data_IF_781099598022
#
_entry.id   IF_781099598022
#
_cell.length_a   1.000
_cell.length_b   1.000
_cell.length_c   1.000
_cell.angle_alpha   90.00
_cell.angle_beta   90.00
_cell.angle_gamma   90.00
#
_symmetry.space_group_name_H-M   'P 1'
#
loop_
_entity.id
_entity.type
_entity.pdbx_description
1 polymer ?
#
# COMPACT_ATOMS: atom_id res chain seq x y z
N UNK A 1 8.25 19.02 18.40
CA UNK A 1 8.10 17.80 19.23
C UNK A 1 7.43 17.64 19.40
N UNK A 2 5.95 16.12 19.31
CA UNK A 2 4.96 15.67 20.02
C UNK A 2 4.93 14.54 20.22
N UNK A 3 4.36 13.94 21.20
CA UNK A 3 4.52 12.49 21.47
C UNK A 3 3.23 12.20 21.57
N UNK A 4 2.85 11.27 20.79
CA UNK A 4 1.15 10.26 21.08
C UNK A 4 1.47 9.04 21.27
N UNK A 5 0.34 8.62 22.38
CA UNK A 5 0.01 7.05 22.45
C UNK A 5 -0.79 6.62 21.48
N UNK A 6 -0.03 5.77 20.58
CA UNK A 6 -1.06 4.61 19.28
C UNK A 6 -0.57 3.67 19.84
N UNK A 7 -2.07 2.67 19.63
CA UNK A 7 -1.86 1.08 19.35
C UNK A 7 -2.28 1.09 18.16
N UNK A 8 -1.11 0.03 18.03
CA UNK A 8 -0.94 -1.05 16.73
C UNK A 8 -1.28 -2.60 17.06
N UNK A 9 -1.24 -3.49 16.06
CA UNK A 9 -1.43 -4.75 15.82
C UNK A 9 -0.31 -5.32 16.73
N UNK A 10 0.60 -4.73 16.96
CA UNK A 10 1.78 -5.46 17.26
C UNK A 10 2.36 -4.65 18.80
N UNK A 11 1.13 -4.10 19.16
CA UNK A 11 2.05 -3.33 20.90
C UNK A 11 1.45 -1.61 20.81
N UNK A 12 1.27 -1.06 22.28
CA UNK A 12 0.89 0.40 22.43
C UNK A 12 2.00 0.68 22.55
N UNK A 13 2.77 2.00 21.57
CA UNK A 13 3.89 3.01 21.59
C UNK A 13 3.52 4.25 22.11
N UNK A 14 4.75 5.16 22.40
CA UNK A 14 4.52 6.10 22.54
C UNK A 14 5.33 7.18 21.27
N UNK A 15 4.56 7.02 20.37
CA UNK A 15 5.27 7.54 19.16
C UNK A 15 5.63 9.23 19.08
N UNK A 16 6.75 9.48 18.94
CA UNK A 16 6.99 10.69 19.08
C UNK A 16 7.32 11.33 17.07
N UNK A 17 6.99 12.46 16.98
CA UNK A 17 7.15 13.35 16.39
C UNK A 17 7.30 14.48 15.75
N UNK A 18 8.26 15.26 14.80
CA UNK A 18 9.68 16.27 14.71
C UNK A 18 9.09 16.56 13.09
N UNK A 19 8.65 17.75 12.95
CA UNK A 19 8.39 18.31 11.93
C UNK A 19 7.83 17.67 10.88
N UNK A 20 6.36 16.76 11.14
CA UNK A 20 6.19 15.78 10.35
C UNK A 20 6.12 14.43 10.59
N UNK A 21 7.64 13.87 10.89
CA UNK A 21 8.09 12.60 10.86
C UNK A 21 8.54 12.01 11.80
N UNK A 22 8.21 10.51 11.97
CA UNK A 22 8.35 10.10 12.96
C UNK A 22 10.09 9.70 13.12
N UNK A 23 10.51 10.10 14.71
CA UNK A 23 11.08 10.10 15.47
C UNK A 23 12.01 9.30 15.98
N UNK A 24 11.07 8.64 16.78
CA UNK A 24 10.69 7.91 17.80
C UNK A 24 9.31 7.08 17.60
N UNK A 25 9.82 5.82 18.62
CA UNK A 25 8.23 4.93 18.78
C UNK A 25 9.06 4.05 19.69
N UNK A 26 8.14 4.60 21.25
CA UNK A 26 8.89 4.16 22.64
C UNK A 26 8.07 2.79 22.77
N UNK A 27 8.29 1.82 23.37
CA UNK A 27 6.80 0.79 23.80
C UNK A 27 6.74 1.66 25.04
N UNK A 28 5.48 1.03 25.49
CA UNK A 28 4.91 1.52 27.07
C UNK A 28 5.22 0.96 27.97
N UNK A 29 5.57 0.90 29.58
CA UNK A 29 6.31 0.31 30.49
C UNK A 29 5.74 -1.03 30.99
N UNK A 30 4.32 -1.00 30.52
CA UNK A 30 3.59 -2.05 30.59
C UNK A 30 3.43 -3.34 29.71
N UNK A 31 4.55 -2.80 28.43
CA UNK A 31 4.86 -4.30 27.37
C UNK A 31 6.23 -5.10 27.92
N UNK A 32 6.00 -6.18 28.56
CA UNK A 32 7.36 -6.89 28.94
C UNK A 32 8.30 -7.11 27.77
N UNK A 33 7.50 -7.72 26.41
CA UNK A 33 8.01 -8.04 24.95
C UNK A 33 8.13 -7.13 24.25
N UNK A 34 8.33 -5.95 23.55
CA UNK A 34 7.68 -4.89 22.62
C UNK A 34 8.07 -5.88 21.46
N UNK A 35 7.59 -5.60 20.30
CA UNK A 35 7.93 -5.61 18.97
C UNK A 35 8.53 -5.05 18.16
N UNK A 36 9.59 -5.64 17.53
CA UNK A 36 10.87 -4.68 16.88
C UNK A 36 10.32 -4.27 15.88
N UNK A 37 8.82 -4.47 15.19
CA UNK A 37 8.52 -3.84 14.05
C UNK A 37 8.02 -2.23 14.25
N UNK A 38 7.77 -1.91 15.31
CA UNK A 38 7.79 -0.58 15.88
C UNK A 38 8.84 0.02 15.26
N UNK A 39 9.72 -0.16 15.04
CA UNK A 39 11.01 0.80 14.50
C UNK A 39 10.82 0.79 12.98
N UNK A 40 10.34 0.33 12.41
CA UNK A 40 9.74 0.20 10.79
C UNK A 40 9.05 1.77 10.74
N UNK A 41 8.50 2.52 12.03
CA UNK A 41 7.99 3.89 11.56
C UNK A 41 8.81 4.82 11.06
N UNK A 42 9.96 4.92 11.60
CA UNK A 42 10.84 6.08 11.06
C UNK A 42 11.19 5.59 9.63
N UNK A 43 11.06 7.18 9.77
CA UNK A 43 11.24 6.72 8.16
C UNK A 43 9.99 6.17 7.03
N UNK A 44 9.45 5.52 7.99
CA UNK A 44 7.86 5.39 6.98
C UNK A 44 7.12 6.14 5.46
N UNK A 45 7.13 7.19 6.30
CA UNK A 45 6.75 8.29 5.15
C UNK A 45 6.89 8.78 4.20
N UNK A 46 8.66 8.80 4.30
CA UNK A 46 9.07 9.13 2.99
C UNK A 46 10.47 7.97 2.58
N UNK A 47 10.06 6.44 2.68
CA UNK A 47 10.62 5.84 2.46
C UNK A 47 10.64 5.57 1.11
N UNK A 48 11.85 5.30 0.31
CA UNK A 48 11.96 4.68 -0.93
C UNK A 48 11.00 3.37 -1.72
N UNK A 49 10.76 3.04 -0.91
CA UNK A 49 9.66 1.41 -0.84
C UNK A 49 7.96 1.77 -0.98
N UNK A 50 8.46 3.68 -0.37
CA UNK A 50 6.91 3.90 -0.42
C UNK A 50 5.92 4.06 -1.78
N UNK A 51 5.01 3.31 -2.25
CA UNK A 51 4.26 4.01 -3.22
C UNK A 51 3.72 5.06 -3.24
N UNK A 52 3.64 6.07 -3.49
CA UNK A 52 3.17 7.59 -2.81
C UNK A 52 1.95 8.06 -3.56
N UNK A 53 2.06 7.18 -5.01
CA UNK A 53 0.69 7.52 -6.08
C UNK A 53 0.24 6.65 -6.38
N UNK A 54 -0.99 6.13 -7.20
CA UNK A 54 -1.43 5.12 -7.82
C UNK A 54 -0.09 4.61 -9.37
N UNK A 55 -0.01 3.58 -9.27
CA UNK A 55 1.09 3.29 -10.46
C UNK A 55 0.30 1.76 -11.23
N UNK A 56 0.54 2.14 -12.40
CA UNK A 56 0.27 1.04 -13.68
C UNK A 56 1.46 0.97 -14.71
N UNK A 57 1.37 -0.66 -14.63
CA UNK A 57 2.72 -1.23 -15.49
C UNK A 57 2.63 -0.76 -17.01
N UNK A 58 3.85 0.22 -17.26
CA UNK A 58 4.03 0.53 -18.67
C UNK A 58 3.32 -0.43 -20.09
N UNK A 59 3.29 -1.48 -20.16
CA UNK A 59 3.22 -2.54 -20.90
C UNK A 59 1.35 -2.67 -21.35
N UNK A 60 1.25 -2.41 -19.70
CA UNK A 60 -0.73 -2.36 -19.78
C UNK A 60 -0.48 -1.39 -20.45
N UNK A 61 -0.50 -0.13 -19.88
CA UNK A 61 -0.44 1.38 -20.74
C UNK A 61 -0.94 1.38 -22.02
N UNK A 62 0.31 0.37 -22.59
CA UNK A 62 -0.11 0.72 -24.47
C UNK A 62 -0.33 -0.68 -25.14
N UNK A 63 -0.85 -1.84 -23.84
CA UNK A 63 -1.67 -2.92 -24.68
C UNK A 63 -2.35 -3.86 -23.77
N UNK A 64 -3.35 -3.23 -23.10
CA UNK A 64 -4.33 -4.18 -21.87
C UNK A 64 -4.33 -6.05 -22.18
N UNK A 65 -4.04 -6.51 -23.32
CA UNK A 65 -3.78 -8.00 -23.43
C UNK A 65 -2.78 -8.20 -23.61
N UNK A 66 -1.67 -7.49 -24.16
CA UNK A 66 -0.51 -8.51 -24.18
C UNK A 66 0.69 -7.86 -22.94
N UNK A 67 0.15 -7.72 -21.54
CA UNK A 67 1.17 -7.11 -20.90
C UNK A 67 1.66 -7.95 -19.68
N UNK A 68 1.29 -9.56 -19.89
CA UNK A 68 1.35 -10.72 -18.86
C UNK A 68 3.14 -10.74 -19.29
N UNK A 69 3.53 -11.23 -20.64
CA UNK A 69 4.79 -11.30 -20.47
C UNK A 69 6.14 -10.32 -20.13
N UNK A 70 5.48 -9.53 -20.20
CA UNK A 70 6.51 -7.78 -19.32
C UNK A 70 6.37 -8.14 -17.88
N UNK A 71 5.42 -8.89 -16.91
CA UNK A 71 5.47 -8.56 -15.80
C UNK A 71 6.32 -9.01 -15.21
N UNK A 72 7.00 -7.78 -14.08
CA UNK A 72 8.36 -7.85 -13.27
C UNK A 72 9.69 -7.26 -14.06
N UNK A 73 9.20 -7.03 -15.70
CA UNK A 73 10.66 -6.97 -16.10
C UNK A 73 10.32 -5.35 -16.75
N UNK A 74 9.20 -4.66 -16.69
CA UNK A 74 8.85 -3.65 -17.28
C UNK A 74 8.53 -2.57 -15.94
N UNK A 75 8.62 -1.05 -16.71
CA UNK A 75 8.86 0.19 -15.35
C UNK A 75 7.31 -0.09 -14.92
N UNK A 76 6.92 0.74 -13.61
CA UNK A 76 5.59 1.29 -13.26
C UNK A 76 5.61 2.39 -13.66
N UNK A 77 4.12 3.39 -13.68
CA UNK A 77 4.18 4.80 -14.71
C UNK A 77 3.49 4.88 -13.16
N UNK A 78 3.65 6.50 -12.73
CA UNK A 78 2.57 7.15 -11.98
C UNK A 78 1.25 7.87 -12.73
N UNK A 79 0.31 7.02 -11.83
CA UNK A 79 -0.85 8.08 -12.82
C UNK A 79 -1.86 9.19 -11.54
N UNK A 80 -3.05 9.82 -12.19
CA UNK A 80 -3.64 9.89 -11.46
C UNK A 80 -4.75 8.80 -10.52
N UNK A 81 -5.41 9.42 -9.46
CA UNK A 81 -6.41 8.05 -8.73
C UNK A 81 -7.71 8.02 -9.73
N UNK A 82 -8.12 9.51 -10.21
CA UNK A 82 -9.28 9.14 -11.08
C UNK A 82 -9.26 7.97 -12.25
N UNK A 83 -7.54 8.23 -12.95
CA UNK A 83 -7.37 7.57 -14.35
C UNK A 83 -7.12 5.96 -13.77
N UNK A 84 -6.55 5.56 -12.57
CA UNK A 84 -6.32 4.44 -12.16
C UNK A 84 -7.99 3.79 -11.52
N UNK A 85 -9.07 4.53 -11.11
CA UNK A 85 -10.15 4.11 -10.77
C UNK A 85 -11.49 3.59 -12.05
N UNK A 86 -10.31 4.36 -13.16
CA UNK A 86 -11.28 4.27 -14.50
C UNK A 86 -10.96 2.86 -15.31
N UNK A 87 -9.32 2.70 -15.19
CA UNK A 87 -8.82 1.53 -15.19
C UNK A 87 -9.75 0.10 -15.32
N UNK A 88 -9.43 0.68 -13.89
CA UNK A 88 -9.98 -0.90 -12.65
C UNK A 88 -11.46 -0.88 -12.97
N UNK A 89 -12.43 0.03 -13.10
CA UNK A 89 -13.17 -0.27 -12.84
C UNK A 89 -13.90 -0.73 -14.91
N UNK A 90 -13.25 -0.04 -16.06
CA UNK A 90 -13.31 -0.81 -17.13
C UNK A 90 -13.31 -1.86 -17.27
N UNK A 91 -11.86 -2.01 -16.61
CA UNK A 91 -11.47 -4.04 -16.37
C UNK A 91 -12.41 -4.72 -15.81
N UNK A 92 -13.19 -4.25 -14.84
CA UNK A 92 -13.81 -4.79 -13.98
C UNK A 92 -15.24 -5.58 -14.84
N UNK A 93 -15.89 -3.93 -15.56
CA UNK A 93 -16.66 -4.03 -16.38
C UNK A 93 -16.84 -5.39 -17.49
N UNK A 94 -15.62 -4.72 -18.30
CA UNK A 94 -15.09 -5.76 -19.20
C UNK A 94 -15.38 -7.33 -18.94
N UNK A 95 -14.77 -7.81 -18.18
CA UNK A 95 -14.78 -9.14 -17.26
C UNK A 95 -15.74 -9.56 -17.07
N UNK A 96 -16.51 -9.04 -15.92
CA UNK A 96 -18.31 -9.14 -15.82
C UNK A 96 -19.12 -9.38 -17.10
N UNK A 97 -19.09 -8.58 -18.31
CA UNK A 97 -19.50 -8.53 -19.39
C UNK A 97 -19.12 -10.09 -19.92
N UNK A 98 -18.04 -10.35 -20.57
CA UNK A 98 -17.59 -11.16 -21.28
C UNK A 98 -17.59 -12.73 -20.84
N UNK A 99 -16.99 -12.80 -19.09
CA UNK A 99 -17.26 -14.22 -18.30
C UNK A 99 -18.02 -14.60 -17.11
N UNK A 100 -18.67 -13.20 -17.14
CA UNK A 100 -19.46 -13.42 -15.66
C UNK A 100 -18.43 -12.91 -14.40
N UNK A 101 -19.50 -13.17 -13.51
CA UNK A 101 -19.45 -12.77 -12.29
C UNK A 101 -17.90 -13.76 -11.88
N UNK A 102 -18.12 -15.17 -11.82
CA UNK A 102 -17.02 -16.22 -11.40
C UNK A 102 -15.63 -15.81 -11.94
N UNK A 103 -15.74 -15.00 -13.17
CA UNK A 103 -14.31 -15.08 -13.35
C UNK A 103 -13.38 -13.53 -12.25
N UNK A 104 -14.59 -12.84 -11.62
CA UNK A 104 -13.37 -12.30 -10.60
C UNK A 104 -13.57 -12.91 -9.24
N UNK A 105 -12.45 -13.13 -8.48
CA UNK A 105 -11.66 -13.36 -7.51
C UNK A 105 -11.88 -12.51 -6.61
N UNK A 106 -12.68 -12.55 -5.48
CA UNK A 106 -12.23 -11.47 -4.38
C UNK A 106 -11.99 -11.74 -3.37
N UNK A 107 -11.19 -11.37 -2.45
CA UNK A 107 -11.00 -11.69 -1.26
C UNK A 107 -9.80 -10.98 -0.22
N UNK A 108 -10.35 -10.96 0.96
CA UNK A 108 -9.29 -10.23 1.78
C UNK A 108 -8.37 -11.16 2.68
N UNK A 109 -7.34 -10.70 3.05
CA UNK A 109 -6.39 -11.51 4.91
C UNK A 109 -7.41 -11.58 5.67
N UNK A 110 -8.04 -10.87 5.91
CA UNK A 110 -9.42 -10.82 7.03
C UNK A 110 -8.57 -10.45 8.41
N UNK A 111 -8.15 -9.28 8.47
CA UNK A 111 -8.80 -8.36 9.90
C UNK A 111 -10.11 -8.21 10.44
#
# INVERSE_FOLDING_TARGET
MSSKRTTFHWGTYDVETERGEVVASLPIAADPDPSPIADNLKGSLRNKLRIPTPMVRAGYLKSKENSENSRGREPFVPVSWEYAEKLVAEELTRVRRCFGNEAIFAGSYGW
#
